data_IF_440835343761
#
_entry.id   IF_440835343761
#
_cell.length_a   1.000
_cell.length_b   1.000
_cell.length_c   1.000
_cell.angle_alpha   90.00
_cell.angle_beta   90.00
_cell.angle_gamma   90.00
#
_symmetry.space_group_name_H-M   'P 1'
#
loop_
_entity.id
_entity.type
_entity.pdbx_description
1 polymer ?
#
# COMPACT_ATOMS: atom_id res chain seq x y z
N UNK A 1 -5.94 -18.15 -23.71
CA UNK A 1 -6.23 -16.36 -23.66
C UNK A 1 -5.58 -15.54 -23.11
N UNK A 2 -4.30 -14.62 -23.26
CA UNK A 2 -3.09 -14.33 -22.33
C UNK A 2 -3.69 -13.29 -21.07
N UNK A 3 -3.28 -13.92 -20.14
CA UNK A 3 -3.54 -12.81 -19.02
C UNK A 3 -2.92 -10.86 -19.21
N UNK A 4 -2.70 -11.12 -20.17
CA UNK A 4 -2.62 -9.50 -20.57
C UNK A 4 -2.35 -9.27 -21.68
N UNK A 5 -2.99 -10.15 -22.81
CA UNK A 5 -2.82 -9.81 -24.62
C UNK A 5 -0.92 -9.87 -24.88
N UNK A 6 0.19 -10.08 -24.48
CA UNK A 6 1.60 -10.17 -24.45
C UNK A 6 1.98 -11.16 -24.09
N UNK A 7 1.50 -12.02 -23.46
CA UNK A 7 2.53 -13.28 -23.27
C UNK A 7 1.99 -14.29 -22.46
N UNK A 8 1.94 -16.00 -23.31
CA UNK A 8 1.54 -17.09 -23.10
C UNK A 8 1.57 -17.26 -21.30
N UNK A 9 0.78 -17.87 -20.89
CA UNK A 9 0.38 -18.24 -19.51
C UNK A 9 1.60 -19.28 -18.76
N UNK A 10 2.33 -19.85 -20.23
CA UNK A 10 3.42 -20.84 -19.42
C UNK A 10 4.89 -19.86 -19.10
N UNK A 11 4.96 -18.53 -20.08
CA UNK A 11 6.03 -17.63 -19.83
C UNK A 11 5.93 -16.66 -18.89
N UNK A 12 4.46 -16.42 -18.29
CA UNK A 12 4.07 -15.91 -17.67
C UNK A 12 4.72 -16.04 -16.12
N UNK A 13 4.60 -17.37 -15.47
CA UNK A 13 4.71 -18.06 -14.52
C UNK A 13 6.32 -17.88 -14.33
N UNK A 14 7.31 -17.73 -15.31
CA UNK A 14 8.67 -17.58 -15.17
C UNK A 14 8.97 -16.27 -14.96
N UNK A 15 8.36 -15.83 -15.89
CA UNK A 15 8.52 -13.59 -16.22
C UNK A 15 8.45 -12.79 -14.90
N UNK A 16 6.90 -13.02 -14.72
CA UNK A 16 6.45 -12.71 -13.19
C UNK A 16 7.41 -12.38 -12.12
N UNK A 17 7.70 -13.82 -11.55
CA UNK A 17 8.62 -13.52 -10.08
C UNK A 17 10.07 -12.88 -10.45
N UNK A 18 10.79 -13.09 -11.75
CA UNK A 18 11.79 -12.95 -12.06
C UNK A 18 11.66 -11.32 -12.28
N UNK A 19 10.51 -10.43 -12.89
CA UNK A 19 10.48 -9.36 -12.82
C UNK A 19 10.46 -8.42 -11.43
N UNK A 20 9.12 -8.90 -10.77
CA UNK A 20 8.89 -8.20 -9.06
C UNK A 20 10.37 -9.09 -8.09
N UNK A 21 10.80 -9.72 -8.34
CA UNK A 21 12.14 -9.16 -7.46
C UNK A 21 13.14 -8.54 -7.80
N UNK A 22 13.47 -8.37 -8.99
CA UNK A 22 13.96 -6.92 -9.86
C UNK A 22 13.59 -6.01 -9.11
N UNK A 23 12.53 -5.38 -9.43
CA UNK A 23 12.04 -4.36 -8.96
C UNK A 23 11.80 -4.42 -7.61
N UNK A 24 11.81 -5.02 -6.80
CA UNK A 24 11.42 -5.08 -5.31
C UNK A 24 13.01 -4.87 -5.27
N UNK A 25 14.11 -5.41 -5.36
CA UNK A 25 15.67 -5.03 -4.99
C UNK A 25 15.97 -3.62 -5.47
N UNK A 26 14.65 -2.67 -6.78
CA UNK A 26 15.32 -1.50 -7.24
C UNK A 26 14.90 -0.76 -5.77
N UNK A 27 13.68 -1.23 -5.83
CA UNK A 27 13.08 -0.08 -4.97
C UNK A 27 13.64 0.18 -3.05
N UNK A 28 14.09 -1.63 -2.60
CA UNK A 28 14.45 -1.90 -1.55
C UNK A 28 16.21 -0.89 -1.68
N UNK A 29 17.16 -0.41 -2.79
CA UNK A 29 17.89 0.24 -2.67
C UNK A 29 17.75 1.48 -2.73
N UNK A 30 16.46 1.76 -3.67
CA UNK A 30 15.97 2.79 -3.59
C UNK A 30 15.76 3.70 -2.19
N UNK A 31 14.87 3.07 -1.34
CA UNK A 31 14.27 3.21 -0.06
C UNK A 31 15.94 3.48 0.91
N UNK A 32 16.94 2.58 0.97
CA UNK A 32 17.97 2.95 1.53
C UNK A 32 18.82 4.04 1.04
N UNK A 33 18.91 4.03 0.24
CA UNK A 33 19.80 5.67 -0.25
C UNK A 33 18.53 6.36 0.18
N UNK A 34 17.32 6.77 -0.20
CA UNK A 34 16.35 7.81 0.16
C UNK A 34 16.45 8.51 1.40
N UNK A 35 16.66 6.99 2.25
CA UNK A 35 15.92 7.22 4.00
C UNK A 35 14.58 7.83 3.74
N UNK A 36 13.92 7.30 2.46
CA UNK A 36 12.45 7.73 2.95
C UNK A 36 11.66 7.51 3.95
N UNK A 37 10.52 8.18 4.55
CA UNK A 37 9.87 8.18 5.62
C UNK A 37 9.24 8.80 6.02
N UNK A 38 7.17 8.36 5.30
CA UNK A 38 6.33 9.23 5.45
C UNK A 38 5.84 9.89 6.25
N UNK A 39 6.01 9.33 7.36
CA UNK A 39 5.92 10.11 9.03
C UNK A 39 7.26 11.46 9.31
N UNK A 40 8.40 11.24 8.86
CA UNK A 40 9.24 12.03 9.03
C UNK A 40 9.24 13.20 7.89
N UNK A 41 8.53 12.83 6.68
CA UNK A 41 8.03 14.15 5.51
C UNK A 41 7.31 15.34 6.32
N UNK A 42 6.41 15.05 6.85
CA UNK A 42 5.49 15.47 7.38
C UNK A 42 6.07 16.35 8.76
N UNK A 43 6.66 15.63 9.58
CA UNK A 43 7.18 16.13 10.99
C UNK A 43 8.50 17.12 10.49
N UNK A 44 9.57 16.65 9.48
CA UNK A 44 10.51 17.33 9.34
C UNK A 44 10.14 18.86 8.68
N UNK A 45 8.80 19.16 8.03
CA UNK A 45 7.89 19.81 7.15
C UNK A 45 7.41 21.04 7.83
N UNK A 46 7.36 20.17 9.62
CA UNK A 46 6.14 21.22 10.58
C UNK A 46 7.88 21.65 11.08
N UNK A 47 8.64 21.00 11.93
CA UNK A 47 9.13 21.51 12.87
C UNK A 47 10.59 22.06 12.23
N UNK A 48 11.21 21.48 11.26
CA UNK A 48 12.45 22.23 10.65
C UNK A 48 11.97 22.86 9.31
N UNK A 49 11.04 22.97 8.21
CA UNK A 49 10.90 23.36 7.63
C UNK A 49 11.85 22.84 6.37
N UNK A 50 12.17 21.60 6.35
CA UNK A 50 12.78 20.73 5.34
C UNK A 50 11.80 20.38 4.62
N UNK A 51 11.76 20.34 3.12
CA UNK A 51 11.35 19.66 2.56
C UNK A 51 11.94 19.00 1.31
N UNK A 52 12.70 18.41 1.65
CA UNK A 52 13.71 17.29 0.90
C UNK A 52 13.18 16.27 0.82
N UNK A 53 12.86 15.47 1.94
CA UNK A 53 11.57 14.04 2.33
C UNK A 53 10.31 14.33 1.76
N UNK A 54 9.40 15.51 1.65
CA UNK A 54 8.16 15.83 0.96
C UNK A 54 8.36 16.38 0.07
N UNK A 55 9.13 16.21 -0.91
CA UNK A 55 9.51 15.65 -2.29
C UNK A 55 9.33 14.35 -2.79
N UNK A 56 10.15 13.69 -2.00
CA UNK A 56 9.83 12.25 -2.19
C UNK A 56 8.65 11.57 -2.30
N UNK A 57 8.02 12.44 -1.21
CA UNK A 57 6.15 11.73 -1.47
C UNK A 57 5.62 12.08 -2.42
N UNK A 58 5.81 13.34 -2.79
CA UNK A 58 5.57 13.69 -3.99
C UNK A 58 5.25 13.02 -5.37
N UNK A 59 7.03 12.60 -5.16
CA UNK A 59 7.28 11.74 -6.29
C UNK A 59 6.69 10.30 -6.37
N UNK A 60 6.53 9.89 -5.11
CA UNK A 60 5.46 8.73 -5.00
C UNK A 60 4.23 8.81 -5.85
N UNK A 61 3.62 10.23 -5.68
CA UNK A 61 2.51 9.91 -5.77
C UNK A 61 2.31 10.02 -7.73
N UNK A 62 2.77 11.43 -7.66
CA UNK A 62 3.13 11.31 -8.99
C UNK A 62 3.44 10.12 -9.91
N UNK A 63 4.69 9.53 -9.61
CA UNK A 63 5.31 8.42 -10.27
C UNK A 63 4.29 7.30 -9.99
N UNK A 64 3.51 7.30 -9.47
CA UNK A 64 2.19 6.17 -8.77
C UNK A 64 1.12 6.45 -10.14
N UNK A 65 0.71 7.74 -10.10
CA UNK A 65 -0.12 8.23 -11.28
C UNK A 65 0.30 7.59 -12.80
N UNK A 66 1.79 8.22 -13.28
CA UNK A 66 2.51 7.93 -14.38
C UNK A 66 2.06 6.61 -14.26
N UNK A 67 2.56 6.08 -13.33
CA UNK A 67 2.94 4.49 -13.90
C UNK A 67 1.87 3.69 -14.21
N UNK A 68 0.74 3.78 -13.13
CA UNK A 68 -0.70 3.41 -13.53
C UNK A 68 -1.07 3.91 -14.51
N UNK A 69 -1.23 4.91 -15.56
CA UNK A 69 -1.41 6.05 -16.72
C UNK A 69 -0.71 5.15 -17.91
N UNK A 70 0.66 4.99 -17.97
CA UNK A 70 1.26 4.14 -18.40
C UNK A 70 0.61 2.88 -18.78
N UNK A 71 0.63 1.67 -17.50
CA UNK A 71 0.38 0.52 -17.83
C UNK A 71 -1.01 0.38 -18.56
N UNK A 72 -1.81 1.77 -17.99
CA UNK A 72 -3.39 1.54 -18.65
C UNK A 72 -4.17 1.75 -20.01
N UNK A 73 -2.89 2.66 -20.67
CA UNK A 73 -2.06 2.24 -22.30
C UNK A 73 -2.08 1.77 -22.74
N UNK A 74 -1.13 0.77 -22.00
CA UNK A 74 -0.55 -0.52 -22.47
C UNK A 74 -1.14 -1.79 -22.54
N UNK A 75 -1.51 -1.95 -21.07
CA UNK A 75 -2.86 -3.58 -21.25
C UNK A 75 -4.02 -3.24 -20.69
N UNK A 76 -5.38 -2.50 -21.66
CA UNK A 76 -6.39 -2.29 -20.81
C UNK A 76 -7.00 -3.23 -19.92
N UNK A 77 -6.58 -4.63 -20.94
CA UNK A 77 -7.37 -5.96 -20.09
C UNK A 77 -7.03 -6.17 -18.51
N UNK A 78 -5.65 -5.66 -18.31
CA UNK A 78 -5.62 -6.26 -17.09
C UNK A 78 -5.80 -5.02 -16.03
N UNK A 79 -6.16 -4.24 -16.48
CA UNK A 79 -6.47 -2.85 -15.03
C UNK A 79 -7.65 -2.04 -15.47
N UNK A 80 -8.86 -3.43 -15.54
CA UNK A 80 -9.87 -2.82 -15.41
C UNK A 80 -10.76 -1.99 -14.53
N UNK A 81 -10.35 -0.03 -14.51
CA UNK A 81 -10.65 0.18 -13.25
C UNK A 81 -9.93 1.69 -13.22
N UNK A 82 -8.86 1.93 -13.82
CA UNK A 82 -8.26 3.31 -13.80
C UNK A 82 -8.95 4.15 -14.83
N UNK A 83 -9.05 5.55 -14.17
CA UNK A 83 -8.68 5.85 -12.89
C UNK A 83 -10.66 6.13 -12.34
N UNK A 84 -10.18 5.05 -11.11
CA UNK A 84 -11.68 4.79 -10.47
C UNK A 84 -12.69 5.94 -10.01
N UNK A 85 -12.26 6.84 -9.92
CA UNK A 85 -13.12 8.29 -9.58
C UNK A 85 -14.03 7.95 -11.16
N UNK A 86 -13.48 7.76 -12.27
CA UNK A 86 -14.34 8.44 -13.29
C UNK A 86 -14.70 6.96 -14.07
N UNK A 87 -14.51 6.11 -13.40
CA UNK A 87 -15.18 4.48 -14.18
C UNK A 87 -16.01 4.10 -13.61
N UNK A 88 -15.59 4.22 -12.02
CA UNK A 88 -16.37 3.79 -10.79
C UNK A 88 -17.32 4.37 -10.30
N UNK A 89 -16.91 6.28 -10.08
CA UNK A 89 -17.90 7.17 -8.97
C UNK A 89 -17.04 7.17 -7.89
N UNK A 90 -17.89 7.41 -6.92
CA UNK A 90 -17.39 8.12 -5.77
C UNK A 90 -17.60 6.38 -4.69
N UNK A 91 -17.39 5.06 -5.24
CA UNK A 91 -17.28 4.05 -4.92
C UNK A 91 -16.10 3.76 -4.23
N UNK A 92 -15.63 2.84 -3.29
CA UNK A 92 -14.68 2.57 -2.23
C UNK A 92 -13.47 1.88 -3.40
N UNK A 93 -12.15 2.43 -3.04
CA UNK A 93 -10.59 1.90 -4.48
C UNK A 93 -10.86 0.10 -3.69
N UNK A 94 -10.77 -0.13 -5.37
CA UNK A 94 -10.40 -1.88 -5.31
C UNK A 94 -9.44 -2.28 -4.84
N UNK A 95 -10.20 -3.26 -3.22
CA UNK A 95 -9.34 -4.02 -2.72
C UNK A 95 -10.31 -3.78 -1.24
N UNK A 96 -11.14 -2.68 -0.41
CA UNK A 96 -11.69 -2.90 0.21
C UNK A 96 -12.91 -3.98 0.50
N UNK A 97 -13.15 -4.04 1.36
CA UNK A 97 -13.76 -5.54 1.61
C UNK A 97 -15.03 -5.57 0.53
N UNK A 98 -15.52 -6.31 -0.14
CA UNK A 98 -16.80 -6.62 -1.19
C UNK A 98 -17.65 -6.77 0.27
N UNK A 99 -18.78 -5.65 -0.11
CA UNK A 99 -19.92 -6.12 1.08
C UNK A 99 -20.15 -4.96 1.93
N UNK A 100 -19.58 -3.73 1.98
CA UNK A 100 -19.59 -2.58 2.42
C UNK A 100 -20.20 -1.60 1.91
N UNK A 101 -21.25 -0.48 3.02
CA UNK A 101 -21.58 0.75 2.47
C UNK A 101 -20.30 1.98 2.12
N UNK A 102 -20.33 2.69 1.78
CA UNK A 102 -19.86 3.84 1.37
C UNK A 102 -19.17 4.48 2.72
N UNK A 103 -20.55 4.25 3.65
CA UNK A 103 -20.64 5.16 4.85
C UNK A 103 -19.35 4.74 5.88
N UNK A 104 -19.56 3.22 5.93
CA UNK A 104 -18.79 1.97 6.20
C UNK A 104 -17.50 2.15 6.34
N UNK A 105 -16.76 2.14 5.17
CA UNK A 105 -15.47 2.54 4.08
C UNK A 105 -15.19 3.61 4.74
N UNK A 106 -15.58 4.64 4.75
CA UNK A 106 -14.93 5.75 5.21
C UNK A 106 -14.68 5.73 6.78
N UNK A 107 -15.43 5.22 7.32
CA UNK A 107 -15.13 4.79 8.95
C UNK A 107 -14.36 4.10 9.44
N UNK A 108 -14.11 2.94 8.58
CA UNK A 108 -12.70 2.13 8.75
C UNK A 108 -11.48 2.88 8.34
N UNK A 109 -11.53 3.80 7.00
CA UNK A 109 -10.36 4.46 6.62
C UNK A 109 -9.94 5.64 7.67
N UNK A 110 -10.96 5.96 8.45
CA UNK A 110 -10.72 7.06 9.13
C UNK A 110 -9.99 6.37 10.53
N UNK A 111 -10.87 5.35 11.14
CA UNK A 111 -9.89 4.70 12.19
C UNK A 111 -9.13 4.29 11.97
N UNK A 112 -9.05 2.89 10.75
CA UNK A 112 -7.96 2.62 10.48
C UNK A 112 -6.53 3.46 10.29
N UNK A 113 -7.06 4.55 9.51
CA UNK A 113 -5.45 5.64 9.29
C UNK A 113 -5.13 6.17 10.35
N UNK A 114 -6.01 6.49 11.29
CA UNK A 114 -5.75 7.14 12.73
C UNK A 114 -4.92 6.07 13.40
N UNK A 115 -5.24 5.00 13.77
CA UNK A 115 -4.76 3.72 14.27
C UNK A 115 -3.49 3.55 13.76
N UNK A 116 -2.91 3.64 12.56
CA UNK A 116 -1.85 2.87 11.74
C UNK A 116 -0.88 4.39 11.89
N UNK A 117 -1.60 5.57 12.44
CA UNK A 117 -0.70 6.88 12.33
C UNK A 117 -0.29 6.68 13.41
N UNK A 118 -1.06 5.96 14.55
CA UNK A 118 -0.34 6.30 15.93
C UNK A 118 0.67 5.59 16.52
N UNK A 119 0.29 4.03 15.50
CA UNK A 119 1.65 2.63 15.58
C UNK A 119 2.64 3.79 15.00
N UNK A 120 2.87 4.10 14.05
CA UNK A 120 4.00 4.92 13.19
C UNK A 120 4.06 5.80 14.12
N UNK A 121 3.89 6.54 14.64
CA UNK A 121 4.80 7.43 15.89
C UNK A 121 5.09 6.94 16.75
N UNK A 122 4.57 6.13 17.56
CA UNK A 122 5.12 5.25 18.66
C UNK A 122 6.40 4.40 17.78
N UNK A 123 6.66 4.10 16.82
CA UNK A 123 7.90 3.31 16.38
C UNK A 123 8.79 3.88 15.64
N UNK A 124 8.36 5.18 16.00
CA UNK A 124 9.04 6.01 15.16
C UNK A 124 9.33 5.89 13.47
N UNK A 125 8.90 5.38 12.46
CA UNK A 125 8.65 5.10 11.62
C UNK A 125 7.68 4.43 10.76
N UNK A 126 7.43 4.54 9.13
CA UNK A 126 6.31 4.10 8.34
C UNK A 126 6.81 2.31 8.04
N UNK A 127 5.81 2.26 7.80
CA UNK A 127 5.84 0.29 7.06
C UNK A 127 6.90 0.20 6.25
N UNK A 128 7.25 1.08 5.60
CA UNK A 128 8.50 1.20 4.40
C UNK A 128 9.66 1.29 5.32
N UNK A 129 9.88 1.80 6.03
CA UNK A 129 11.11 2.54 6.61
C UNK A 129 11.73 1.45 7.72
N UNK A 130 10.62 0.64 8.25
CA UNK A 130 10.92 -0.48 9.11
C UNK A 130 11.30 -1.74 8.29
N UNK A 131 10.74 -1.89 7.11
CA UNK A 131 11.24 -2.75 5.80
C UNK A 131 12.71 -2.67 5.68
N UNK A 132 12.60 -1.49 5.15
CA UNK A 132 14.29 -0.67 4.97
C UNK A 132 15.17 -0.86 6.21
N UNK A 133 15.01 -0.52 7.30
CA UNK A 133 15.62 -1.03 8.41
C UNK A 133 16.11 -2.26 8.88
N UNK A 134 15.04 -2.99 8.46
CA UNK A 134 15.19 -4.52 9.01
C UNK A 134 16.30 -5.14 8.22
N UNK A 135 16.18 -4.51 6.51
CA UNK A 135 17.36 -4.99 5.70
C UNK A 135 18.68 -4.15 6.16
N UNK A 136 18.96 -2.86 6.81
CA UNK A 136 20.20 -2.33 7.52
C UNK A 136 20.66 -3.08 8.72
N UNK A 137 19.80 -3.98 9.27
CA UNK A 137 20.20 -4.82 10.18
C UNK A 137 19.41 -4.51 11.85
N UNK A 138 18.88 -3.69 11.75
CA UNK A 138 17.98 -3.06 12.65
C UNK A 138 16.97 -4.70 13.26
N UNK A 139 17.38 -5.14 14.46
CA UNK A 139 16.48 -5.91 14.98
C UNK A 139 15.33 -5.81 15.43
N UNK A 140 15.46 -4.46 16.02
CA UNK A 140 14.02 -3.95 16.61
C UNK A 140 13.08 -3.70 15.67
N UNK A 141 13.16 -3.15 14.06
CA UNK A 141 12.64 -3.55 12.77
C UNK A 141 12.10 -4.46 12.90
N UNK A 142 13.11 -5.73 12.82
CA UNK A 142 12.93 -6.89 12.62
C UNK A 142 11.68 -7.45 13.19
N UNK A 143 11.91 -7.18 14.21
CA UNK A 143 10.36 -7.73 15.33
C UNK A 143 9.39 -7.08 14.82
N UNK A 144 9.02 -5.62 14.55
CA UNK A 144 7.90 -5.37 14.07
C UNK A 144 7.70 -5.76 12.69
N UNK A 145 8.57 -6.15 11.79
CA UNK A 145 7.96 -6.81 10.06
C UNK A 145 7.58 -8.38 10.44
N UNK A 146 7.99 -8.78 11.27
CA UNK A 146 7.50 -10.16 11.85
C UNK A 146 6.09 -10.20 12.51
N UNK A 147 6.00 -9.32 13.27
CA UNK A 147 4.72 -8.55 13.99
C UNK A 147 3.61 -8.23 12.92
N UNK A 148 3.90 -7.57 11.79
CA UNK A 148 3.40 -7.20 10.91
C UNK A 148 3.01 -8.50 9.85
N UNK A 149 3.49 -9.07 9.13
CA UNK A 149 3.65 -10.21 8.79
C UNK A 149 2.01 -11.22 9.28
N UNK A 150 2.75 -11.55 10.88
CA UNK A 150 1.64 -12.50 11.32
C UNK A 150 0.30 -11.73 11.86
N UNK A 151 0.23 -10.39 12.44
CA UNK A 151 -1.07 -9.33 12.10
C UNK A 151 -1.54 -9.75 10.89
N UNK A 152 -1.19 -9.93 9.77
CA UNK A 152 -1.75 -9.57 8.38
C UNK A 152 -2.53 -11.02 8.13
N UNK A 153 -1.63 -11.80 8.72
CA UNK A 153 -2.81 -12.82 8.40
C UNK A 153 -3.84 -13.25 9.53
N UNK A 154 -3.93 -13.17 10.61
CA UNK A 154 -4.85 -13.01 11.60
C UNK A 154 -5.28 -12.30 11.42
N UNK A 155 -5.78 -10.45 11.30
CA UNK A 155 -6.56 -10.13 10.13
C UNK A 155 -7.18 -10.44 9.27
N UNK A 156 -6.75 -11.11 8.33
CA UNK A 156 -6.93 -11.74 7.17
C UNK A 156 -8.39 -13.26 7.55
N UNK A 157 -7.70 -14.13 8.03
CA UNK A 157 -8.72 -14.89 8.43
C UNK A 157 -9.21 -14.97 9.80
N UNK A 158 -9.14 -13.70 10.45
CA UNK A 158 -10.27 -13.72 11.80
C UNK A 158 -10.53 -12.50 12.04
N UNK A 159 -10.12 -11.25 11.65
CA UNK A 159 -10.73 -10.06 11.98
C UNK A 159 -11.31 -9.46 11.15
N UNK A 160 -11.24 -9.96 9.39
CA UNK A 160 -12.19 -9.28 8.35
C UNK A 160 -13.44 -10.18 8.62
N UNK A 161 -13.83 -11.22 9.11
CA UNK A 161 -15.11 -12.04 9.01
C UNK A 161 -15.76 -11.33 10.23
N UNK A 162 -15.63 -10.90 11.54
CA UNK A 162 -16.06 -10.50 12.51
C UNK A 162 -15.98 -8.96 12.06
N UNK A 163 -15.24 -8.01 11.36
CA UNK A 163 -14.96 -6.50 11.40
C UNK A 163 -16.73 -6.29 10.44
N UNK A 164 -16.52 -6.92 9.11
CA UNK A 164 -17.77 -7.14 8.46
C UNK A 164 -19.41 -7.86 8.85
N UNK A 165 -19.53 -8.52 10.03
CA UNK A 165 -20.50 -8.67 10.52
C UNK A 165 -20.60 -8.17 11.35
N UNK A 166 -20.14 -7.29 12.31
CA UNK A 166 -19.96 -6.08 13.46
C UNK A 166 -20.79 -4.70 12.48
N UNK A 167 -20.10 -4.53 11.55
CA UNK A 167 -20.67 -3.31 10.83
C UNK A 167 -22.11 -3.30 9.94
N UNK A 168 -22.55 -5.15 9.87
CA UNK A 168 -23.76 -5.12 9.25
C UNK A 168 -24.64 -5.38 10.53
N UNK A 169 -24.34 -5.62 11.67
CA UNK A 169 -25.17 -5.49 12.66
C UNK A 169 -25.49 -4.41 13.42
N UNK A 170 -24.44 -3.13 13.38
CA UNK A 170 -24.53 -1.74 13.67
C UNK A 170 -25.21 -0.91 12.67
N UNK A 171 -25.89 -1.85 11.59
CA UNK A 171 -27.04 -1.07 10.25
C UNK A 171 -26.09 -0.64 9.74
N UNK A 172 -25.00 0.06 9.25
CA UNK A 172 -24.06 0.71 8.14
C UNK A 172 -23.69 -0.02 7.10
N UNK A 173 -24.30 -1.02 6.83
CA UNK A 173 -24.55 -2.21 5.70
C UNK A 173 -25.40 -2.52 4.71
#
# INVERSE_FOLDING_TARGET
>A
MAAAGWLSKDVAIIAVPIVTLILGLIIGWLGQRSGFCSIGGFRDFFMFRHTRLLYGYLTLIIGGFIGYLVFSLITPAAFEGFFWLLKKGIMPVPGAPADLTVTAYIVLAIVGGIAVGLIGVLLGGCPLRQVVMTAEGNIKSLCFVIGMCIGAVVFAALVSGWGVTLLKAVGIA
#
